data_IF_597021695456
#
_entry.id   IF_597021695456
#
_cell.length_a   1.000
_cell.length_b   1.000
_cell.length_c   1.000
_cell.angle_alpha   90.00
_cell.angle_beta   90.00
_cell.angle_gamma   90.00
#
_symmetry.space_group_name_H-M   'P 1'
#
loop_
_entity.id
_entity.type
_entity.pdbx_description
1 polymer ?
#
# COMPACT_ATOMS: atom_id res chain seq x y z
N UNK A 1 12.39 -8.00 3.62
CA UNK A 1 12.18 -8.33 5.03
C UNK A 1 10.54 -7.77 4.29
N UNK A 2 9.48 -8.95 4.74
CA UNK A 2 7.93 -8.58 4.37
C UNK A 2 7.05 -7.76 6.21
N UNK A 3 6.25 -7.43 5.69
CA UNK A 3 5.41 -6.95 6.32
C UNK A 3 4.27 -6.77 6.31
N UNK A 4 3.31 -7.92 7.13
CA UNK A 4 1.85 -7.25 6.86
C UNK A 4 1.38 -6.30 7.60
N UNK A 5 0.32 -5.47 6.84
CA UNK A 5 -0.02 -4.45 7.28
C UNK A 5 -1.62 -3.99 6.90
N UNK A 6 -2.29 -3.82 7.51
CA UNK A 6 -3.40 -3.08 7.08
C UNK A 6 -3.57 -1.46 6.57
N UNK A 7 -4.39 -1.72 5.26
CA UNK A 7 -4.72 -0.43 5.08
C UNK A 7 -6.61 -0.23 4.66
N UNK A 8 -6.90 0.89 4.43
CA UNK A 8 -8.18 0.77 3.65
C UNK A 8 -8.64 1.91 2.42
N UNK A 9 -9.39 1.12 1.84
CA UNK A 9 -8.99 1.40 0.07
C UNK A 9 -9.62 3.20 0.06
N UNK A 10 -9.12 3.67 -0.61
CA UNK A 10 -9.58 5.09 -1.06
C UNK A 10 -10.46 5.45 -1.67
N UNK A 11 -11.39 4.47 -2.13
CA UNK A 11 -12.29 4.38 -2.67
C UNK A 11 -13.64 3.91 -1.75
N UNK A 12 -13.75 2.77 -1.48
CA UNK A 12 -14.71 2.04 -1.07
C UNK A 12 -14.72 2.22 0.61
N UNK A 13 -13.54 2.72 1.33
CA UNK A 13 -13.43 2.76 2.76
C UNK A 13 -12.73 1.59 3.32
N UNK A 14 -13.27 0.34 3.14
CA UNK A 14 -13.35 -0.57 3.57
C UNK A 14 -11.83 -1.44 3.76
N UNK A 15 -11.02 -1.60 4.82
CA UNK A 15 -10.02 -2.15 5.38
C UNK A 15 -9.41 -3.92 4.64
N UNK A 16 -8.34 -3.53 4.63
CA UNK A 16 -8.23 -4.77 4.09
C UNK A 16 -6.44 -5.45 4.19
N UNK A 17 -5.77 -6.10 4.19
CA UNK A 17 -4.52 -6.52 4.70
C UNK A 17 -3.89 -6.74 3.25
N UNK A 18 -2.51 -6.26 2.98
CA UNK A 18 -1.96 -6.38 2.41
C UNK A 18 -0.01 -6.64 3.03
N UNK A 19 0.98 -6.87 1.99
CA UNK A 19 2.26 -7.21 2.44
C UNK A 19 3.03 -6.66 1.86
N UNK A 20 3.77 -6.02 2.09
CA UNK A 20 4.98 -5.24 1.60
C UNK A 20 6.35 -5.79 2.03
N UNK A 21 7.04 -5.53 0.95
CA UNK A 21 8.54 -6.14 1.33
C UNK A 21 9.34 -4.73 1.08
N UNK A 22 10.31 -4.32 2.42
CA UNK A 22 10.59 -3.53 2.78
C UNK A 22 11.87 -3.79 2.54
N UNK A 23 12.95 -4.62 1.78
CA UNK A 23 14.32 -5.00 1.32
C UNK A 23 14.52 -4.08 0.11
N UNK A 24 13.58 -3.28 -0.57
CA UNK A 24 13.65 -3.12 -2.25
C UNK A 24 13.74 -1.23 -1.68
N UNK A 25 13.35 -0.80 -0.34
CA UNK A 25 13.51 1.07 0.02
C UNK A 25 12.35 1.41 -0.27
N UNK A 26 12.19 2.61 -0.77
CA UNK A 26 11.14 3.18 -1.08
C UNK A 26 10.80 2.78 -2.13
N UNK A 27 9.32 2.74 -2.10
CA UNK A 27 8.70 2.11 -3.65
C UNK A 27 7.48 3.09 -3.59
N UNK A 28 6.65 2.53 -5.01
CA UNK A 28 5.30 3.32 -5.40
C UNK A 28 4.78 2.31 -6.65
N UNK A 29 3.77 1.69 -6.18
CA UNK A 29 3.53 0.89 -7.33
C UNK A 29 1.58 1.09 -6.88
N UNK A 30 1.18 0.24 -7.95
CA UNK A 30 -0.41 0.05 -8.11
C UNK A 30 -0.85 -1.14 -7.92
N UNK A 31 -2.15 -1.32 -7.30
CA UNK A 31 -2.78 -2.96 -6.99
C UNK A 31 -3.95 -2.27 -7.12
N UNK A 32 -4.72 -3.61 -7.19
CA UNK A 32 -6.29 -3.20 -7.74
C UNK A 32 -6.93 -3.80 -6.04
N UNK A 33 -7.80 -3.10 -5.30
CA UNK A 33 -8.69 -3.21 -4.77
C UNK A 33 -9.35 -4.49 -4.03
N UNK A 34 -9.36 -5.11 -2.92
CA UNK A 34 -10.12 -6.69 -3.44
C UNK A 34 -11.84 -6.67 -3.24
N UNK A 35 -12.50 -5.37 -3.19
CA UNK A 35 -13.67 -5.02 -2.89
C UNK A 35 -13.89 -4.76 -3.95
N UNK A 36 -13.81 -3.45 -4.49
CA UNK A 36 -14.20 -2.33 -5.25
C UNK A 36 -13.17 -2.76 -6.88
N UNK A 37 -12.32 -3.06 -6.97
CA UNK A 37 -11.95 -3.70 -7.96
C UNK A 37 -11.21 -2.36 -8.68
N UNK A 38 -10.91 -1.13 -7.92
CA UNK A 38 -10.27 -0.14 -8.53
C UNK A 38 -8.84 0.00 -8.15
N UNK A 39 -8.22 0.41 -9.15
CA UNK A 39 -6.76 0.38 -8.83
C UNK A 39 -5.76 1.98 -7.41
N UNK A 40 -5.70 1.46 -6.79
CA UNK A 40 -4.85 1.99 -6.02
C UNK A 40 -3.45 2.14 -5.85
N UNK A 41 -3.01 3.50 -5.81
CA UNK A 41 -1.39 3.92 -5.89
C UNK A 41 -0.85 3.50 -4.00
N UNK A 42 -0.18 3.10 -4.18
CA UNK A 42 0.45 2.56 -2.77
C UNK A 42 2.10 3.16 -3.11
N UNK A 43 1.92 3.85 -2.43
CA UNK A 43 3.25 4.90 -1.63
C UNK A 43 4.21 4.09 -0.39
N UNK A 44 5.40 3.23 -0.78
CA UNK A 44 6.00 2.63 0.95
C UNK A 44 6.86 3.71 1.36
N UNK A 45 7.37 4.05 2.36
CA UNK A 45 8.87 4.58 2.39
C UNK A 45 9.15 3.86 3.75
N UNK A 46 10.30 3.50 3.33
CA UNK A 46 11.62 2.40 4.64
C UNK A 46 12.50 3.33 4.87
N UNK A 47 13.23 3.21 6.03
CA UNK A 47 14.48 3.47 6.56
C UNK A 47 14.93 2.29 6.99
N UNK A 48 16.28 2.03 6.52
CA UNK A 48 17.31 0.83 6.68
C UNK A 48 16.49 -0.44 6.59
N UNK A 49 15.85 -0.51 5.74
CA UNK A 49 14.67 -2.01 5.40
C UNK A 49 13.76 -2.20 6.90
N UNK A 50 13.33 -1.18 7.50
CA UNK A 50 12.32 -1.13 8.41
C UNK A 50 11.18 -0.15 7.69
N UNK A 51 9.74 -0.62 7.92
CA UNK A 51 8.95 0.19 7.35
C UNK A 51 8.20 1.21 8.25
N UNK A 52 8.71 2.50 7.25
CA UNK A 52 7.94 3.81 8.06
C UNK A 52 5.90 3.96 7.79
N UNK A 53 5.86 3.89 7.02
CA UNK A 53 4.50 4.55 6.05
C UNK A 53 4.43 4.48 5.35
N UNK A 54 2.88 3.94 4.96
CA UNK A 54 2.47 3.55 3.49
C UNK A 54 1.00 4.42 3.59
N UNK A 55 1.29 4.79 2.45
CA UNK A 55 0.38 5.60 1.76
C UNK A 55 -0.95 4.94 0.60
N UNK A 56 -2.00 5.42 0.51
CA UNK A 56 -2.95 4.61 -0.50
C UNK A 56 -3.87 6.01 -0.98
N UNK A 57 -3.50 5.86 -2.10
CA UNK A 57 -4.52 7.22 -3.25
C UNK A 57 -5.24 6.32 -4.34
N UNK A 58 -6.17 7.06 -4.64
CA UNK A 58 -7.09 6.65 -5.79
C UNK A 58 -6.01 7.19 -6.71
N UNK A 59 -6.04 6.33 -7.61
CA UNK A 59 -4.91 6.72 -9.40
C UNK A 59 -5.32 7.77 -10.13
N UNK A 60 -6.72 8.22 -9.90
CA UNK A 60 -7.39 9.60 -10.53
C UNK A 60 -6.91 11.09 -9.94
N UNK A 61 -6.67 10.75 -8.67
CA UNK A 61 -5.94 12.02 -8.26
C UNK A 61 -4.64 12.62 -8.60
#
# INVERSE_FOLDING_TARGET
MIHEIQVFCPYCGEPFDTVVDCSAGDQEYIEDCQICCHPIVFRVYTENGNLLAVETRQDNE
#
